data_IF_979173356215
#
_entry.id   IF_979173356215
#
_cell.length_a   1.000
_cell.length_b   1.000
_cell.length_c   1.000
_cell.angle_alpha   90.00
_cell.angle_beta   90.00
_cell.angle_gamma   90.00
#
_symmetry.space_group_name_H-M   'P 1'
#
loop_
_entity.id
_entity.type
_entity.pdbx_description
1 polymer ?
#
# COMPACT_ATOMS: atom_id res chain seq x y z
N UNK A 1 -0.63 17.77 8.90
CA UNK A 1 -1.08 16.65 9.21
C UNK A 1 -1.58 15.08 7.89
N UNK A 2 -2.73 15.93 7.30
CA UNK A 2 -2.63 15.28 5.92
C UNK A 2 -1.41 15.67 5.18
N UNK A 3 -0.56 16.40 5.17
CA UNK A 3 0.52 16.84 4.70
C UNK A 3 1.42 15.16 4.41
N UNK A 4 1.67 14.08 5.69
CA UNK A 4 2.49 12.77 5.22
C UNK A 4 2.14 12.02 4.41
N UNK A 5 1.01 11.89 3.98
CA UNK A 5 0.45 10.87 2.78
C UNK A 5 0.56 11.36 1.82
N UNK A 6 0.54 12.47 1.55
CA UNK A 6 0.79 13.40 0.16
C UNK A 6 2.41 13.56 0.60
N UNK A 7 3.00 13.56 0.95
CA UNK A 7 4.48 13.31 1.55
C UNK A 7 5.08 12.19 0.65
N UNK A 8 4.59 10.80 1.43
CA UNK A 8 4.85 10.06 1.11
C UNK A 8 4.39 9.27 -0.03
N UNK A 9 3.48 9.59 -0.70
CA UNK A 9 2.99 9.58 -2.18
C UNK A 9 4.32 9.81 -3.00
N UNK A 10 4.12 11.68 -3.22
CA UNK A 10 5.37 12.25 -3.64
C UNK A 10 7.00 11.96 -3.78
N UNK A 11 7.05 11.29 -2.45
CA UNK A 11 8.52 10.53 -2.53
C UNK A 11 8.76 9.26 -3.04
N UNK A 12 7.39 8.58 -3.04
CA UNK A 12 7.74 7.19 -4.25
C UNK A 12 7.89 6.94 -5.53
N UNK A 13 7.00 8.45 -5.71
CA UNK A 13 6.70 8.56 -7.15
C UNK A 13 8.13 9.00 -7.56
N UNK A 14 8.36 10.30 -7.27
CA UNK A 14 9.63 10.97 -7.20
C UNK A 14 11.16 9.88 -7.53
N UNK A 15 11.13 8.78 -6.85
CA UNK A 15 11.86 7.74 -6.30
C UNK A 15 12.01 6.25 -6.86
N UNK A 16 10.72 6.35 -7.55
CA UNK A 16 10.37 5.30 -8.64
C UNK A 16 10.78 5.90 -10.39
N UNK A 17 10.39 7.08 -10.26
CA UNK A 17 10.81 7.62 -11.86
C UNK A 17 12.46 7.69 -11.39
N UNK A 18 13.09 8.44 -10.76
CA UNK A 18 14.60 8.86 -10.62
C UNK A 18 15.22 7.13 -10.69
N UNK A 19 14.45 6.07 -9.93
CA UNK A 19 15.31 4.58 -10.66
C UNK A 19 14.97 3.88 -11.59
N UNK A 20 13.72 3.95 -12.18
CA UNK A 20 13.47 3.62 -13.64
C UNK A 20 14.16 4.25 -14.73
N UNK A 21 14.99 5.71 -14.26
CA UNK A 21 15.57 6.16 -15.10
C UNK A 21 16.75 5.83 -15.64
N UNK A 22 16.98 4.81 -14.55
CA UNK A 22 18.67 4.21 -14.62
C UNK A 22 18.29 3.34 -15.78
N UNK A 23 19.28 3.08 -16.85
CA UNK A 23 19.56 1.99 -17.61
C UNK A 23 19.78 0.08 -17.58
N UNK A 24 18.59 -0.31 -16.64
CA UNK A 24 18.78 -1.68 -15.76
C UNK A 24 17.12 -2.37 -16.11
N UNK A 25 17.37 -3.28 -16.96
CA UNK A 25 15.78 -3.60 -17.57
C UNK A 25 15.45 -4.57 -16.61
N UNK A 26 16.51 -5.49 -15.63
CA UNK A 26 16.16 -6.29 -14.55
C UNK A 26 15.41 -5.46 -13.65
N UNK A 27 15.67 -4.25 -12.79
CA UNK A 27 14.93 -3.13 -12.60
C UNK A 27 13.65 -2.85 -13.20
N UNK A 28 13.60 -2.41 -14.37
CA UNK A 28 12.23 -2.12 -14.65
C UNK A 28 10.88 -3.40 -14.90
N UNK A 29 11.71 -4.71 -15.43
CA UNK A 29 11.16 -5.66 -15.58
C UNK A 29 10.38 -5.60 -13.89
N UNK A 30 11.26 -6.03 -13.16
CA UNK A 30 10.80 -5.93 -11.59
C UNK A 30 9.58 -5.28 -11.14
N UNK A 31 9.59 -3.85 -11.55
CA UNK A 31 8.51 -3.34 -10.91
C UNK A 31 7.60 -3.32 -11.94
N UNK A 32 7.69 -3.49 -13.07
CA UNK A 32 6.19 -4.07 -14.38
C UNK A 32 5.82 -5.55 -13.19
N UNK A 33 6.30 -6.25 -13.10
CA UNK A 33 5.43 -7.45 -12.57
C UNK A 33 4.92 -6.96 -11.08
N UNK A 34 5.69 -6.32 -10.39
CA UNK A 34 4.85 -6.38 -9.02
C UNK A 34 3.52 -5.02 -9.63
N UNK A 35 3.35 -4.55 -10.53
CA UNK A 35 2.05 -3.77 -11.07
C UNK A 35 1.06 -4.54 -11.32
N UNK A 36 1.81 -5.21 -12.25
CA UNK A 36 1.21 -6.67 -12.91
C UNK A 36 0.09 -7.45 -11.65
N UNK A 37 0.99 -7.63 -11.24
CA UNK A 37 0.43 -8.69 -9.68
C UNK A 37 -0.98 -8.23 -9.31
N UNK A 38 -0.92 -7.46 -9.17
CA UNK A 38 -2.02 -6.52 -8.12
C UNK A 38 -3.15 -6.40 -9.18
N UNK A 39 -3.17 -6.45 -10.52
CA UNK A 39 -4.47 -6.46 -11.63
C UNK A 39 -5.28 -7.53 -10.98
N UNK A 40 -6.24 -7.21 -11.53
CA UNK A 40 -7.54 -8.07 -11.40
C UNK A 40 -7.50 -9.18 -12.10
N UNK A 41 -8.26 -10.11 -11.91
CA UNK A 41 -8.16 -11.73 -12.40
C UNK A 41 -9.47 -12.69 -11.91
N UNK A 42 -8.37 -13.97 -11.65
CA UNK A 42 -9.43 -14.85 -10.66
C UNK A 42 -9.48 -14.20 -9.35
N UNK A 43 -8.59 -13.31 -8.60
CA UNK A 43 -9.11 -12.70 -7.45
C UNK A 43 -9.63 -11.25 -7.79
N UNK A 44 -10.08 -10.43 -7.29
CA UNK A 44 -9.93 -9.20 -7.69
C UNK A 44 -9.02 -8.37 -7.04
N UNK A 45 -8.92 -7.15 -7.31
CA UNK A 45 -8.18 -6.13 -6.82
C UNK A 45 -8.06 -5.80 -5.52
N UNK A 46 -9.35 -5.93 -4.57
CA UNK A 46 -9.47 -5.73 -3.15
C UNK A 46 -9.11 -7.28 -2.26
N UNK A 47 -8.83 -8.32 -2.54
CA UNK A 47 -8.52 -9.45 -2.71
C UNK A 47 -7.10 -9.25 -2.17
N UNK A 48 -6.76 -8.93 -3.51
CA UNK A 48 -5.12 -8.71 -4.00
C UNK A 48 -3.68 -7.76 -3.16
N UNK A 49 -5.03 -6.75 -2.54
CA UNK A 49 -4.60 -5.69 -1.84
C UNK A 49 -4.70 -5.79 0.00
N UNK A 50 -5.34 -7.32 0.01
CA UNK A 50 -5.20 -7.85 1.32
C UNK A 50 -4.22 -8.49 1.52
N UNK A 51 -3.65 -9.09 0.40
CA UNK A 51 -2.95 -10.17 0.54
C UNK A 51 -1.58 -9.65 0.66
N UNK A 52 -1.40 -8.34 -0.63
CA UNK A 52 -0.38 -7.34 0.09
C UNK A 52 0.00 -7.22 1.00
N UNK A 53 -1.04 -6.66 1.80
CA UNK A 53 -0.93 -5.83 2.84
C UNK A 53 -0.82 -6.72 4.42
N UNK A 54 -0.65 -8.14 4.49
CA UNK A 54 -0.63 -9.08 4.97
C UNK A 54 0.98 -9.37 4.77
N UNK A 55 1.40 -9.79 3.80
CA UNK A 55 2.62 -10.47 3.42
C UNK A 55 3.62 -9.12 3.60
N UNK A 56 3.19 -7.97 3.64
CA UNK A 56 3.97 -6.50 4.28
C UNK A 56 4.14 -6.57 5.31
N UNK A 57 2.73 -6.60 5.95
CA UNK A 57 2.88 -7.06 7.55
C UNK A 57 3.82 -8.05 8.08
N UNK A 58 3.97 -9.35 8.05
CA UNK A 58 4.80 -10.14 8.00
C UNK A 58 5.99 -10.28 7.79
N UNK A 59 6.47 -9.31 6.82
CA UNK A 59 7.87 -8.76 6.56
C UNK A 59 8.44 -7.24 7.44
N UNK A 60 7.08 -6.89 7.58
CA UNK A 60 7.84 -5.61 8.44
C UNK A 60 8.02 -4.44 7.66
N UNK A 61 7.29 -4.54 6.62
CA UNK A 61 8.12 -3.33 5.82
C UNK A 61 6.97 -2.32 5.46
N UNK A 62 7.30 -0.97 6.57
CA UNK A 62 5.97 -0.17 7.11
C UNK A 62 6.02 0.93 5.63
N UNK A 63 6.72 1.09 5.12
CA UNK A 63 6.61 1.61 3.23
C UNK A 63 5.61 0.79 2.60
N UNK A 64 5.69 -0.67 2.23
CA UNK A 64 4.73 -0.77 1.95
C UNK A 64 3.16 -1.52 2.44
N UNK A 65 3.29 -1.87 3.80
CA UNK A 65 1.87 -1.50 4.43
C UNK A 65 1.35 -0.34 4.25
N UNK A 66 1.96 0.71 4.45
CA UNK A 66 1.74 2.02 3.90
C UNK A 66 0.97 2.13 2.52
N UNK A 67 1.59 1.52 1.63
CA UNK A 67 0.89 1.50 0.65
C UNK A 67 -0.33 0.57 0.53
N UNK A 68 -0.57 -0.69 1.14
CA UNK A 68 -1.59 -1.42 0.96
C UNK A 68 -2.57 -1.06 1.46
N UNK A 69 -2.02 -0.22 2.75
CA UNK A 69 -3.33 0.45 3.39
C UNK A 69 -3.99 1.35 2.66
N UNK A 70 -3.66 2.37 1.87
CA UNK A 70 -4.06 3.11 0.96
C UNK A 70 -4.97 2.64 -0.49
N UNK A 71 -4.16 1.60 -1.26
CA UNK A 71 -4.56 0.84 -1.87
C UNK A 71 -5.75 -0.11 -1.56
N UNK A 72 -5.88 -0.98 -0.42
CA UNK A 72 -7.11 -1.37 0.11
C UNK A 72 -8.60 -0.37 0.60
N UNK A 73 -8.15 0.86 1.13
CA UNK A 73 -9.03 1.70 1.29
C UNK A 73 -9.61 1.95 0.19
N UNK A 74 -8.84 2.56 -0.98
CA UNK A 74 -9.14 2.47 -1.99
C UNK A 74 -10.15 1.74 -2.80
N UNK A 75 -9.80 0.39 -2.55
CA UNK A 75 -10.70 -1.07 -2.76
C UNK A 75 -11.89 -0.70 -2.42
N UNK A 76 -12.02 0.00 -1.35
CA UNK A 76 -13.56 -0.27 -1.00
C UNK A 76 -13.67 -1.48 0.51
N UNK A 77 -12.42 -1.73 0.95
CA UNK A 77 -11.82 -2.56 2.13
C UNK A 77 -12.58 -1.84 3.41
N UNK A 78 -13.79 -2.19 4.26
CA UNK A 78 -14.53 -1.87 5.28
C UNK A 78 -13.54 -1.84 6.63
N UNK A 79 -13.39 -0.67 7.36
CA UNK A 79 -12.74 -1.09 8.78
C UNK A 79 -12.43 -2.89 9.65
N UNK A 80 -13.54 -3.46 9.75
CA UNK A 80 -13.75 -4.70 10.37
C UNK A 80 -12.97 -5.43 9.38
N UNK A 81 -12.63 -5.47 8.09
CA UNK A 81 -12.12 -6.44 6.93
C UNK A 81 -10.74 -6.09 7.30
N UNK A 82 -10.29 -4.80 7.66
CA UNK A 82 -8.86 -4.06 7.71
C UNK A 82 -8.40 -5.46 9.19
N UNK A 83 -9.33 -5.51 10.53
CA UNK A 83 -9.02 -5.71 11.24
C UNK A 83 -8.79 -7.51 11.36
N UNK A 84 -9.63 -7.84 10.44
CA UNK A 84 -8.96 -9.13 10.15
C UNK A 84 -8.07 -9.82 9.56
N UNK A 85 -7.60 -9.03 8.41
CA UNK A 85 -6.44 -8.68 7.88
C UNK A 85 -5.22 -8.74 8.66
N UNK A 86 -5.23 -7.50 9.29
CA UNK A 86 -4.34 -7.45 10.87
C UNK A 86 -4.35 -8.29 11.86
N UNK A 87 -5.25 -8.92 11.78
CA UNK A 87 -5.30 -10.56 12.97
C UNK A 87 -4.35 -11.30 12.78
N UNK A 88 -4.83 -12.26 10.90
CA UNK A 88 -3.86 -13.07 10.62
C UNK A 88 -2.26 -12.19 10.46
N UNK A 89 -1.84 -10.82 10.19
CA UNK A 89 -0.71 -10.86 10.27
C UNK A 89 0.30 -10.83 11.18
N UNK A 90 -0.63 -10.13 12.07
CA UNK A 90 0.01 -10.51 14.03
C UNK A 90 0.17 -11.93 14.00
N UNK A 91 -0.65 -12.73 14.01
CA UNK A 91 -0.95 -14.30 14.43
C UNK A 91 -0.05 -15.00 13.73
N UNK A 92 0.13 -14.87 12.28
CA UNK A 92 1.77 -15.47 11.63
C UNK A 92 2.67 -14.55 11.82
N UNK A 93 2.94 -13.68 11.72
CA UNK A 93 3.86 -12.63 12.00
C UNK A 93 4.51 -13.00 13.82
N UNK A 94 3.67 -12.75 14.59
CA UNK A 94 4.15 -12.56 16.21
C UNK A 94 4.37 -11.34 16.52
N UNK A 95 3.87 -10.95 17.84
CA UNK A 95 4.24 -9.74 18.60
C UNK A 95 4.94 -8.74 17.77
N UNK A 96 6.12 -8.60 17.18
CA UNK A 96 7.36 -7.85 16.45
C UNK A 96 6.26 -7.14 15.71
N UNK A 97 5.24 -7.63 14.79
CA UNK A 97 4.63 -7.08 14.09
C UNK A 97 3.84 -6.02 14.66
N UNK A 98 4.00 -5.91 16.02
CA UNK A 98 2.59 -5.09 16.57
C UNK A 98 3.44 -3.81 16.65
N UNK A 99 4.68 -2.76 16.52
CA UNK A 99 4.43 -1.32 15.97
C UNK A 99 4.65 -1.36 14.16
N UNK A 100 4.46 -2.23 13.77
CA UNK A 100 4.22 -2.01 12.41
C UNK A 100 2.57 -1.80 12.31
N UNK A 101 1.82 -2.71 12.74
CA UNK A 101 0.45 -2.67 13.08
C UNK A 101 0.02 -0.96 13.41
N UNK A 102 0.61 -0.70 14.78
CA UNK A 102 0.04 0.52 15.35
C UNK A 102 0.28 1.74 14.10
N UNK A 103 1.45 1.64 12.93
CA UNK A 103 1.45 2.79 12.25
C UNK A 103 0.59 2.63 11.18
N UNK A 104 -0.16 1.14 10.88
CA UNK A 104 -1.10 0.81 10.21
C UNK A 104 -2.21 1.60 10.40
N UNK A 105 -2.53 1.34 11.79
CA UNK A 105 -3.95 1.56 12.40
C UNK A 105 -3.78 3.01 12.21
N UNK A 106 -2.92 3.90 12.60
CA UNK A 106 -2.60 5.27 12.71
C UNK A 106 -2.97 6.07 11.40
N UNK A 107 -2.09 5.24 10.29
CA UNK A 107 -2.93 5.75 9.11
C UNK A 107 -3.98 5.38 8.11
N UNK A 108 -4.71 4.15 8.75
CA UNK A 108 -5.81 3.92 8.21
C UNK A 108 -7.23 5.27 8.87
N UNK A 109 -6.46 5.11 10.37
CA UNK A 109 -7.57 6.39 11.18
C UNK A 109 -7.64 7.66 10.30
N UNK A 110 -6.03 8.31 9.95
CA UNK A 110 -5.97 9.17 8.98
C UNK A 110 -6.49 9.68 7.91
N UNK A 111 -6.71 8.25 7.30
CA UNK A 111 -7.75 7.88 5.70
C UNK A 111 -9.18 7.91 6.04
N UNK A 112 -9.65 7.88 7.02
CA UNK A 112 -11.12 7.43 7.60
C UNK A 112 -11.54 8.79 7.85
N UNK A 113 -10.31 9.65 8.31
CA UNK A 113 -11.43 10.90 8.87
C UNK A 113 -11.06 11.96 7.99
N UNK A 114 -11.37 11.89 6.81
CA UNK A 114 -11.34 13.01 5.94
C UNK A 114 -10.20 13.72 5.63
N UNK A 115 -8.94 13.35 6.04
CA UNK A 115 -7.48 14.38 5.75
C UNK A 115 -7.69 14.68 4.50
N UNK A 116 -8.37 15.19 3.62
CA UNK A 116 -8.61 15.23 2.45
C UNK A 116 -7.34 15.22 1.04
N UNK A 117 -7.72 13.68 0.17
CA UNK A 117 -6.85 13.42 -0.95
C UNK A 117 -7.81 14.26 -1.79
N UNK A 118 -7.50 15.42 -2.31
CA UNK A 118 -7.58 16.02 -3.73
C UNK A 118 -6.85 15.35 -5.04
N UNK A 119 -7.20 13.86 -4.92
CA UNK A 119 -6.57 13.53 -6.24
C UNK A 119 -6.91 13.58 -7.65
N UNK A 120 -7.51 14.87 -7.88
CA UNK A 120 -7.90 14.98 -8.92
C UNK A 120 -7.13 15.61 -9.99
N UNK A 121 -5.62 15.06 -10.48
CA UNK A 121 -4.72 15.25 -11.71
C UNK A 121 -3.77 14.16 -12.28
N UNK A 122 -4.23 13.11 -12.90
CA UNK A 122 -3.33 11.76 -13.19
C UNK A 122 -4.61 11.18 -14.05
N UNK A 123 -5.06 11.63 -14.97
CA UNK A 123 -5.74 10.77 -16.04
C UNK A 123 -4.32 11.64 -16.87
N UNK A 124 -3.20 10.74 -17.34
CA UNK A 124 -2.51 11.15 -18.95
C UNK A 124 -1.66 9.90 -18.65
N UNK A 125 -2.41 8.66 -19.75
CA UNK A 125 -1.31 7.83 -20.56
C UNK A 125 -1.87 8.20 -21.72
N UNK A 126 -0.81 9.16 -22.09
CA UNK A 126 -0.54 9.09 -23.64
C UNK A 126 1.14 8.38 -23.84
#
# INVERSE_FOLDING_TARGET
MSDKLAEFTAFRQRMNERILAEDNQVVRRFFALDTQTYKAGALDVRTKEMLGLVASLVLRCDDCISYHVAQCKEAGVERDAFFEVFSVGLVVGGSIVIPHLRRAVDLLDQLESGATTDAACCNDHA
#
